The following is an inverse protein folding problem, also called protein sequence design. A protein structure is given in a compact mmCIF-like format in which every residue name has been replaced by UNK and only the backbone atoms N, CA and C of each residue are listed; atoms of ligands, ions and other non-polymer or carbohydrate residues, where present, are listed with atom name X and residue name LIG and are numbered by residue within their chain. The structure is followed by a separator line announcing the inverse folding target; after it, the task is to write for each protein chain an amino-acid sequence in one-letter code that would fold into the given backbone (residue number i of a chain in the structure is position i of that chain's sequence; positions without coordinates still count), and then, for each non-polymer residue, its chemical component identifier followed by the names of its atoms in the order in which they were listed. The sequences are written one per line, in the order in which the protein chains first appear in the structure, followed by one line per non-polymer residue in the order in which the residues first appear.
data_IF_873526548586
#
_entry.id   IF_873526548586
#
_cell.length_a   1.000
_cell.length_b   1.000
_cell.length_c   1.000
_cell.angle_alpha   90.00
_cell.angle_beta   90.00
_cell.angle_gamma   90.00
#
_symmetry.space_group_name_H-M   'P 1'
#
loop_
_entity.id
_entity.type
_entity.pdbx_description
1 polymer ?
#
# COMPACT_ATOMS: atom_id res chain seq x y z
N UNK A 1 -0.70 3.96 19.44
CA UNK A 1 -0.81 4.46 17.67
C UNK A 1 0.71 4.06 17.30
N UNK A 2 0.97 3.64 16.18
CA UNK A 2 2.30 3.67 15.57
C UNK A 2 2.70 5.25 15.52
N UNK A 3 4.12 5.79 15.53
CA UNK A 3 4.78 6.68 15.10
C UNK A 3 4.47 7.18 13.84
N UNK A 4 4.34 8.66 13.69
CA UNK A 4 4.33 9.08 11.91
C UNK A 4 5.80 8.46 11.42
N UNK A 5 6.53 8.27 11.63
CA UNK A 5 7.70 7.55 11.06
C UNK A 5 7.50 6.01 11.00
N UNK A 6 6.79 5.23 11.83
CA UNK A 6 6.55 3.98 11.72
C UNK A 6 5.66 4.07 10.93
N UNK A 7 4.53 4.88 10.39
CA UNK A 7 3.51 5.17 9.02
C UNK A 7 4.19 5.14 8.28
N UNK A 8 5.35 6.48 7.80
CA UNK A 8 5.79 6.34 6.42
C UNK A 8 6.74 5.38 6.50
N UNK A 9 7.88 4.53 7.45
CA UNK A 9 8.61 3.83 7.04
C UNK A 9 7.37 2.14 6.25
N UNK A 10 6.35 2.27 7.07
CA UNK A 10 5.39 1.45 6.39
C UNK A 10 4.46 0.99 4.82
N UNK A 11 4.21 3.03 4.73
CA UNK A 11 4.33 3.15 3.45
C UNK A 11 5.45 2.92 2.46
N UNK A 12 6.30 3.17 2.83
CA UNK A 12 7.53 2.82 1.71
C UNK A 12 8.14 1.67 1.26
N UNK A 13 7.60 0.45 2.53
CA UNK A 13 7.58 -1.09 2.50
C UNK A 13 6.38 -1.50 1.61
N UNK A 14 5.32 -0.64 1.64
CA UNK A 14 4.25 -1.35 0.84
C UNK A 14 4.51 -1.00 -0.29
N UNK A 15 4.77 0.05 -1.08
CA UNK A 15 5.16 1.20 -2.05
C UNK A 15 6.26 0.09 -2.59
N UNK A 16 7.01 -0.15 -2.44
CA UNK A 16 8.45 -1.25 -2.85
C UNK A 16 7.60 -2.77 -3.25
N UNK A 17 6.71 -3.24 -2.37
CA UNK A 17 6.37 -4.35 -2.61
C UNK A 17 4.96 -4.29 -3.71
N UNK A 18 4.41 -3.20 -3.97
CA UNK A 18 3.68 -2.99 -4.88
C UNK A 18 4.39 -2.62 -6.36
N UNK A 19 5.21 -1.86 -6.42
CA UNK A 19 6.58 -1.92 -7.63
C UNK A 19 6.89 -3.27 -8.04
N UNK A 20 7.51 -4.21 -7.04
CA UNK A 20 7.64 -5.31 -7.15
C UNK A 20 6.37 -6.40 -7.95
N UNK A 21 5.67 -6.19 -7.47
CA UNK A 21 3.96 -6.78 -7.79
C UNK A 21 3.54 -6.53 -9.52
N UNK A 22 3.52 -4.87 -10.07
CA UNK A 22 3.80 -4.41 -10.88
C UNK A 22 4.73 -4.90 -11.78
N UNK A 23 5.94 -4.98 -11.46
CA UNK A 23 6.95 -5.81 -12.55
C UNK A 23 6.44 -7.34 -12.76
N UNK A 24 6.09 -8.11 -11.92
CA UNK A 24 5.73 -9.18 -11.83
C UNK A 24 4.71 -9.25 -13.13
N UNK A 25 3.43 -8.48 -12.65
CA UNK A 25 1.92 -8.25 -13.52
C UNK A 25 2.20 -7.69 -15.17
N UNK A 26 3.20 -6.91 -15.15
CA UNK A 26 3.51 -6.28 -16.73
C UNK A 26 3.76 -6.99 -17.69
N UNK A 27 4.77 -8.37 -17.91
CA UNK A 27 4.85 -9.02 -18.77
C UNK A 27 3.97 -10.36 -19.22
N UNK A 28 2.41 -10.32 -17.96
CA UNK A 28 1.51 -11.18 -18.20
C UNK A 28 0.46 -10.72 -19.29
N UNK A 29 -0.13 -11.64 -20.11
CA UNK A 29 -0.87 -11.59 -20.62
C UNK A 29 -2.61 -11.50 -20.16
N UNK A 30 -3.26 -10.86 -20.58
CA UNK A 30 -4.46 -9.99 -19.54
C UNK A 30 -5.37 -11.20 -18.97
N UNK A 31 -5.25 -12.45 -20.29
CA UNK A 31 -6.22 -13.76 -19.76
C UNK A 31 -5.01 -14.86 -19.37
N UNK A 32 -3.81 -14.30 -18.37
CA UNK A 32 -3.07 -15.19 -17.98
C UNK A 32 -3.65 -15.60 -16.42
N UNK A 33 -3.70 -16.47 -16.26
CA UNK A 33 -4.09 -16.66 -15.18
C UNK A 33 -3.65 -16.85 -13.70
N UNK A 34 -2.53 -16.16 -13.38
CA UNK A 34 -2.00 -16.10 -12.84
C UNK A 34 -1.78 -14.34 -12.38
N UNK A 35 -2.19 -13.63 -13.53
CA UNK A 35 -2.60 -12.26 -12.96
C UNK A 35 -3.53 -11.78 -12.73
N UNK A 36 -4.64 -12.58 -12.49
CA UNK A 36 -5.82 -11.95 -11.75
C UNK A 36 -5.80 -11.87 -9.96
N UNK A 37 -4.50 -13.19 -9.44
CA UNK A 37 -4.46 -12.80 -8.34
C UNK A 37 -3.32 -12.37 -8.11
N UNK A 38 -2.32 -11.96 -8.89
CA UNK A 38 -1.35 -10.79 -8.46
C UNK A 38 -2.28 -9.42 -8.75
N UNK A 39 -3.55 -8.53 -9.71
CA UNK A 39 -3.92 -7.69 -9.79
C UNK A 39 -4.85 -7.32 -8.40
N UNK A 40 -5.29 -8.73 -8.07
CA UNK A 40 -5.92 -8.61 -6.34
C UNK A 40 -5.04 -8.55 -5.52
N UNK A 41 -3.92 -9.10 -5.51
CA UNK A 41 -2.82 -8.23 -4.29
C UNK A 41 -2.39 -7.43 -4.44
N UNK A 42 -2.16 -6.80 -5.73
CA UNK A 42 -1.71 -4.88 -6.39
C UNK A 42 -3.01 -4.33 -5.91
N UNK A 43 -4.49 -4.09 -5.51
CA UNK A 43 -5.24 -3.47 -5.30
C UNK A 43 -5.26 -3.21 -3.51
N UNK A 44 -5.24 -4.61 -3.08
CA UNK A 44 -5.48 -4.56 -1.22
C UNK A 44 -3.78 -3.60 -0.74
N UNK A 45 -2.92 -3.75 -1.93
CA UNK A 45 -1.84 -2.82 -0.99
C UNK A 45 -1.97 -1.26 -1.46
N UNK A 46 -2.91 -1.04 -2.63
CA UNK A 46 -3.11 -0.16 -3.02
C UNK A 46 -3.78 0.86 -2.00
N UNK A 47 -4.74 -0.26 -1.58
CA UNK A 47 -5.65 0.22 -0.29
C UNK A 47 -5.21 0.02 1.02
N UNK A 48 -4.16 -0.57 1.64
CA UNK A 48 -3.68 -0.39 2.50
C UNK A 48 -2.62 1.08 2.54
N UNK A 49 -1.85 1.23 1.78
CA UNK A 49 -0.92 2.67 1.40
C UNK A 49 -1.93 3.67 1.54
N UNK A 50 -3.30 3.98 0.95
CA UNK A 50 -4.28 4.75 1.10
C UNK A 50 -4.80 5.32 2.46
N UNK A 51 -5.08 4.08 3.34
CA UNK A 51 -5.29 4.03 4.77
C UNK A 51 -3.88 4.27 5.68
N UNK A 52 -2.90 3.93 5.40
CA UNK A 52 -1.74 4.87 6.45
C UNK A 52 -1.76 6.43 5.67
N UNK A 53 -1.59 6.58 4.78
CA UNK A 53 -1.89 8.30 4.17
C UNK A 53 -3.10 8.75 4.84
N UNK A 54 -3.65 8.32 4.89
CA UNK A 54 -5.04 9.09 5.55
C UNK A 54 -4.46 8.87 6.85
N UNK A 55 -4.21 7.90 7.98
CA UNK A 55 -3.71 7.94 9.12
C UNK A 55 -2.70 9.36 8.97
N UNK A 56 -1.66 8.62 8.45
CA UNK A 56 -0.38 10.28 8.75
C UNK A 56 -0.93 11.53 8.23
N UNK A 57 -2.18 12.24 7.67
CA UNK A 57 -2.61 13.17 7.56
C UNK A 57 -3.96 13.70 8.20
N UNK A 58 -4.24 13.03 8.68
CA UNK A 58 -5.14 13.17 9.96
C UNK A 58 -4.71 14.66 10.82
N UNK A 59 -5.49 15.40 10.55
CA UNK A 59 -5.36 16.17 11.66
C UNK A 59 -4.71 15.65 12.85
N UNK A 60 -4.11 16.45 13.94
CA UNK A 60 -3.78 15.59 15.01
C UNK A 60 -4.83 16.47 16.51
N UNK A 61 -5.91 16.02 16.62
CA UNK A 61 -6.96 16.64 17.49
C UNK A 61 -6.35 16.38 18.68
N UNK A 62 -6.11 17.65 19.55
CA UNK A 62 -5.95 17.80 20.75
C UNK A 62 -6.41 16.43 21.98
N UNK A 63 -6.66 15.80 22.19
CA UNK A 63 -7.32 15.16 23.16
C UNK A 63 -6.25 14.40 24.02
N UNK A 64 -4.74 15.29 24.61
CA UNK A 64 -3.95 15.30 25.47
C UNK A 64 -3.83 16.63 25.82
N UNK A 65 -4.95 17.72 26.13
CA UNK A 65 -4.86 18.98 27.07
C UNK A 65 -5.19 18.41 27.90
#
# INVERSE_FOLDING_TARGET
MRTENQIKSKINEMTLQRRSLESRLAPLAQDDPGRQALAAQLTRLDDMILMLEWVLNEPVGKYHA
#
